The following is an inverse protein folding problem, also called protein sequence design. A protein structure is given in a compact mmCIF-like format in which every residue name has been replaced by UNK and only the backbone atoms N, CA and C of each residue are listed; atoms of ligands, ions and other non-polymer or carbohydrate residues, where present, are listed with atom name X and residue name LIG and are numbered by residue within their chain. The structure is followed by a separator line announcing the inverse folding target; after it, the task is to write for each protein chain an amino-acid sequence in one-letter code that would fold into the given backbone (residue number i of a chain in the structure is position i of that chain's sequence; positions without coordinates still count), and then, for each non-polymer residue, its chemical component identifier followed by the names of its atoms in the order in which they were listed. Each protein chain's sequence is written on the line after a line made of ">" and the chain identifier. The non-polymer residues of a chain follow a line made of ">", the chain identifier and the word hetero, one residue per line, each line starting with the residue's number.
data_IF_873003240402
#
_entry.id   IF_873003240402
#
_cell.length_a   1.000
_cell.length_b   1.000
_cell.length_c   1.000
_cell.angle_alpha   90.00
_cell.angle_beta   90.00
_cell.angle_gamma   90.00
#
_symmetry.space_group_name_H-M   'P 1'
#
loop_
_entity.id
_entity.type
_entity.pdbx_description
1 polymer ?
#
# COMPACT_ATOMS: atom_id res chain seq x y z
N UNK A 1 -32.15 14.40 12.50
CA UNK A 1 -31.87 12.94 11.94
C UNK A 1 -30.09 13.15 11.85
N UNK A 2 -29.29 11.74 12.81
CA UNK A 2 -27.96 11.74 12.62
C UNK A 2 -27.41 11.47 11.82
N UNK A 3 -26.54 11.88 10.99
CA UNK A 3 -25.95 11.33 9.92
C UNK A 3 -24.70 10.69 10.51
N UNK A 4 -24.43 9.43 10.45
CA UNK A 4 -23.55 8.49 10.77
C UNK A 4 -22.82 8.43 9.99
N UNK A 5 -21.52 9.10 9.37
CA UNK A 5 -20.59 8.89 9.15
C UNK A 5 -19.48 7.66 9.45
N UNK A 6 -19.51 6.80 8.39
CA UNK A 6 -18.41 5.67 9.08
C UNK A 6 -16.86 5.80 8.37
N UNK A 7 -15.68 6.49 8.15
CA UNK A 7 -14.87 6.61 7.49
C UNK A 7 -14.31 4.77 8.14
N UNK A 8 -13.30 4.24 7.22
CA UNK A 8 -13.33 2.83 7.10
C UNK A 8 -12.35 2.75 8.38
N UNK A 9 -12.95 1.79 9.04
CA UNK A 9 -12.18 0.94 10.23
C UNK A 9 -11.02 1.06 11.03
N UNK A 10 -10.90 1.75 12.40
CA UNK A 10 -9.77 1.41 13.64
C UNK A 10 -10.57 0.43 14.44
N UNK A 11 -11.32 -0.59 13.97
CA UNK A 11 -11.80 -1.95 15.57
C UNK A 11 -12.01 -2.55 14.78
N UNK A 12 -11.93 -3.96 15.68
CA UNK A 12 -11.98 -5.15 15.23
C UNK A 12 -13.41 -5.74 15.05
N UNK A 13 -14.52 -5.03 15.17
CA UNK A 13 -15.81 -4.96 14.88
C UNK A 13 -16.03 -5.06 13.09
N UNK A 14 -15.39 -3.92 13.27
CA UNK A 14 -15.46 -3.25 12.10
C UNK A 14 -14.51 -4.25 10.32
N UNK A 15 -13.37 -4.83 11.54
CA UNK A 15 -12.60 -5.74 9.96
C UNK A 15 -13.04 -7.32 10.22
N UNK A 16 -14.64 -7.43 11.27
CA UNK A 16 -15.24 -8.45 11.18
C UNK A 16 -16.27 -8.51 9.88
N UNK A 17 -16.31 -7.49 9.16
CA UNK A 17 -17.72 -6.89 8.09
C UNK A 17 -16.83 -7.75 7.07
N UNK A 18 -17.76 -8.80 6.25
CA UNK A 18 -17.52 -8.55 4.59
C UNK A 18 -16.54 -7.87 4.24
N UNK A 19 -15.17 -8.14 3.84
CA UNK A 19 -14.37 -6.35 3.27
C UNK A 19 -14.97 -6.10 1.99
N UNK A 20 -15.85 -7.15 1.34
CA UNK A 20 -16.57 -6.22 -0.05
C UNK A 20 -17.50 -5.70 0.44
N UNK A 21 -17.60 -4.08 -0.09
CA UNK A 21 -18.84 -3.36 -0.11
C UNK A 21 -19.37 -3.60 -0.71
N UNK A 22 -19.67 -4.70 -1.79
CA UNK A 22 -20.88 -5.05 -2.49
C UNK A 22 -21.81 -6.15 -1.80
N UNK A 23 -21.58 -6.64 -0.37
CA UNK A 23 -22.30 -7.29 0.63
C UNK A 23 -23.54 -6.73 0.61
N UNK A 24 -23.22 -5.22 0.87
CA UNK A 24 -23.83 -4.48 1.49
C UNK A 24 -24.95 -3.29 0.34
N UNK A 25 -24.60 -3.92 -0.74
CA UNK A 25 -25.24 -3.08 -1.75
C UNK A 25 -26.72 -2.79 -2.25
N UNK A 26 -27.48 -4.16 -1.53
CA UNK A 26 -29.09 -4.33 -1.47
C UNK A 26 -29.66 -3.79 -0.46
N UNK A 27 -28.68 -3.04 0.73
CA UNK A 27 -29.12 -2.29 2.12
C UNK A 27 -29.51 -1.13 1.39
N UNK A 28 -30.98 -0.47 1.65
CA UNK A 28 -31.05 0.29 0.94
C UNK A 28 -30.90 2.11 1.64
N UNK A 29 -30.45 1.50 2.89
CA UNK A 29 -29.97 3.12 3.84
C UNK A 29 -28.43 3.31 3.59
N UNK A 30 -27.92 2.50 3.35
CA UNK A 30 -26.27 2.48 2.85
C UNK A 30 -26.15 3.20 1.54
N UNK A 31 -25.32 4.15 1.92
CA UNK A 31 -24.57 5.15 0.91
C UNK A 31 -23.18 5.03 1.11
N UNK A 32 -22.30 5.42 -0.18
CA UNK A 32 -20.60 4.95 -0.67
C UNK A 32 -20.36 6.24 -0.59
N UNK A 33 -19.95 7.07 0.35
CA UNK A 33 -18.95 7.93 0.24
C UNK A 33 -17.30 8.06 -0.95
N UNK A 34 -17.20 8.38 -1.48
CA UNK A 34 -16.10 8.22 -2.59
C UNK A 34 -15.46 9.32 -3.18
N UNK A 35 -14.61 9.58 -3.72
CA UNK A 35 -13.77 10.17 -4.78
C UNK A 35 -13.66 10.12 -5.82
N UNK A 36 -13.97 8.79 -6.08
CA UNK A 36 -14.44 8.62 -7.68
C UNK A 36 -15.23 7.30 -7.97
N UNK A 37 -15.50 7.17 -9.21
CA UNK A 37 -16.93 6.28 -9.29
C UNK A 37 -16.25 4.66 -9.11
N UNK A 38 -14.73 4.71 -9.47
CA UNK A 38 -13.89 3.68 -9.55
C UNK A 38 -14.06 2.60 -8.18
N UNK A 39 -13.99 3.97 -7.16
CA UNK A 39 -14.08 3.09 -5.31
C UNK A 39 -15.26 2.23 -5.41
N UNK A 40 -15.26 1.53 -4.51
CA UNK A 40 -16.50 0.51 -3.86
C UNK A 40 -16.56 -0.65 -5.64
N UNK A 41 -15.49 -1.60 -5.77
CA UNK A 41 -15.86 -2.10 -7.08
C UNK A 41 -16.93 -2.97 -6.95
N UNK A 42 -17.94 -3.25 -7.86
CA UNK A 42 -19.19 -4.03 -7.98
C UNK A 42 -20.21 -3.44 -6.75
N UNK A 43 -20.38 -2.33 -6.29
CA UNK A 43 -21.12 -1.66 -5.88
C UNK A 43 -22.10 -0.92 -7.02
N UNK A 44 -23.38 -0.70 -7.08
CA UNK A 44 -24.38 0.35 -7.95
C UNK A 44 -23.99 1.41 -8.04
N UNK A 45 -24.21 2.22 -9.05
CA UNK A 45 -23.80 3.83 -8.88
C UNK A 45 -24.79 4.61 -8.60
N UNK A 46 -25.92 4.47 -8.15
CA UNK A 46 -27.35 4.86 -7.54
C UNK A 46 -26.65 5.23 -6.02
N UNK A 47 -25.94 3.63 -5.35
CA UNK A 47 -25.18 4.13 -3.50
C UNK A 47 -24.25 5.02 -3.68
N UNK A 48 -23.15 5.28 -4.63
CA UNK A 48 -22.08 6.00 -4.72
C UNK A 48 -22.35 7.41 -4.50
N UNK A 49 -21.85 8.32 -3.79
CA UNK A 49 -22.13 9.80 -3.44
C UNK A 49 -20.60 10.00 -3.42
N UNK A 50 -20.51 10.87 -4.80
CA UNK A 50 -19.03 11.28 -4.83
C UNK A 50 -18.34 12.86 -4.48
N UNK A 51 -17.81 12.35 -3.67
CA UNK A 51 -17.38 13.50 -2.88
C UNK A 51 -16.24 14.35 -3.45
N UNK A 52 -17.00 15.84 -3.90
CA UNK A 52 -16.32 16.68 -4.61
C UNK A 52 -15.31 18.06 -3.42
N UNK A 53 -14.23 17.31 -2.57
CA UNK A 53 -13.57 18.19 -1.87
C UNK A 53 -13.58 19.54 -1.95
N UNK A 54 -14.23 20.53 -1.66
CA UNK A 54 -14.20 22.14 -2.48
C UNK A 54 -13.27 22.82 -1.02
N UNK A 55 -12.16 23.05 -0.99
CA UNK A 55 -11.13 23.50 -0.03
C UNK A 55 -11.14 25.06 -0.29
N UNK A 56 -12.29 25.91 -0.39
CA UNK A 56 -12.23 27.09 -0.41
C UNK A 56 -12.40 27.95 0.49
N UNK A 57 -12.64 27.25 2.27
CA UNK A 57 -12.77 27.46 3.40
C UNK A 57 -13.20 26.55 4.74
N UNK A 58 -12.16 27.37 5.66
CA UNK A 58 -11.50 26.21 7.12
C UNK A 58 -11.20 25.71 6.83
N UNK A 59 -10.42 24.96 5.86
CA UNK A 59 -9.53 23.85 6.39
C UNK A 59 -9.16 23.80 7.52
N UNK A 60 -9.58 22.41 8.03
CA UNK A 60 -8.69 21.92 8.68
C UNK A 60 -7.61 21.85 8.66
N UNK A 61 -6.90 22.60 9.48
CA UNK A 61 -5.54 22.92 9.48
C UNK A 61 -4.78 21.61 10.83
N UNK A 62 -4.73 20.53 10.23
CA UNK A 62 -3.66 19.57 11.55
C UNK A 62 -2.71 20.33 11.34
N UNK A 63 -1.60 20.86 12.65
CA UNK A 63 -0.41 21.02 12.47
C UNK A 63 0.00 20.14 12.05
N UNK A 64 1.35 20.54 11.64
CA UNK A 64 2.38 19.47 11.32
C UNK A 64 2.28 18.93 9.44
N UNK A 65 0.80 18.71 8.77
CA UNK A 65 0.63 18.52 7.63
C UNK A 65 0.44 19.62 6.74
N UNK A 66 0.97 20.00 6.55
CA UNK A 66 1.58 20.99 5.71
C UNK A 66 1.11 20.40 4.14
N UNK A 67 0.71 21.48 2.78
CA UNK A 67 0.78 20.86 1.51
C UNK A 67 2.00 20.96 1.08
N UNK A 68 2.08 19.86 -0.11
CA UNK A 68 3.31 19.50 -0.17
C UNK A 68 2.99 20.36 -1.98
N UNK A 69 4.48 20.69 -2.21
CA UNK A 69 4.45 21.28 -3.83
C UNK A 69 5.58 20.49 -4.89
N UNK A 70 5.43 19.95 -5.96
CA UNK A 70 6.40 19.54 -6.86
C UNK A 70 7.71 18.54 -5.88
N UNK A 71 6.99 17.80 -5.29
CA UNK A 71 7.46 16.67 -4.11
C UNK A 71 7.59 15.34 -4.82
N UNK A 72 8.50 14.29 -4.50
CA UNK A 72 8.51 12.98 -4.15
C UNK A 72 8.21 12.38 -3.24
N UNK A 73 7.53 11.77 -3.49
CA UNK A 73 7.03 10.80 -1.76
C UNK A 73 7.17 9.51 -1.72
N UNK A 74 8.52 8.81 -1.33
CA UNK A 74 8.27 7.54 -1.57
C UNK A 74 7.71 6.69 -0.23
N UNK A 75 6.78 5.68 -0.51
CA UNK A 75 6.10 5.49 0.28
C UNK A 75 6.90 3.91 0.39
N UNK A 76 6.86 3.80 1.68
CA UNK A 76 7.40 2.93 2.38
C UNK A 76 6.52 1.68 2.97
N UNK A 77 6.77 0.07 2.73
CA UNK A 77 5.48 -0.69 2.50
C UNK A 77 6.04 -1.99 3.09
N UNK A 78 5.57 -2.93 3.39
CA UNK A 78 5.92 -4.25 3.71
C UNK A 78 6.01 -5.58 2.64
N UNK A 79 5.51 -5.10 2.01
CA UNK A 79 5.43 -6.39 0.63
C UNK A 79 6.80 -7.62 0.47
N UNK A 80 8.23 -6.57 0.43
CA UNK A 80 9.48 -7.48 0.79
C UNK A 80 9.56 -8.37 1.57
N UNK A 81 9.12 -7.88 2.74
CA UNK A 81 9.27 -8.51 4.10
C UNK A 81 8.43 -9.98 3.97
N UNK A 82 6.92 -9.60 3.57
CA UNK A 82 5.37 -10.19 3.70
C UNK A 82 5.66 -11.54 2.25
N UNK A 83 6.21 -10.81 1.76
CA UNK A 83 6.49 -12.04 0.52
C UNK A 83 7.67 -13.06 0.54
N UNK A 84 8.73 -12.61 1.31
CA UNK A 84 9.94 -13.13 1.64
C UNK A 84 10.82 -12.81 0.09
N UNK A 85 10.61 -11.79 -0.31
CA UNK A 85 11.30 -11.17 -1.97
C UNK A 85 13.15 -10.70 -1.18
N UNK A 86 14.00 -11.69 -1.71
CA UNK A 86 15.49 -11.64 -1.68
C UNK A 86 15.78 -10.63 -1.39
N UNK A 87 17.17 -10.55 -0.63
CA UNK A 87 18.20 -9.41 -0.44
C UNK A 87 18.21 -8.82 -1.83
N UNK A 88 19.11 -9.55 -2.04
CA UNK A 88 19.12 -9.02 -3.77
C UNK A 88 18.33 -8.39 -4.77
N UNK A 89 17.21 -8.93 -4.90
CA UNK A 89 16.25 -8.86 -5.37
C UNK A 89 15.47 -7.11 -5.20
N UNK A 90 15.82 -6.81 -3.88
CA UNK A 90 15.01 -6.43 -3.09
C UNK A 90 16.14 -4.98 -3.22
N UNK A 91 17.23 -5.46 -3.35
CA UNK A 91 18.61 -4.43 -3.78
C UNK A 91 18.33 -3.73 -4.70
N UNK A 92 18.21 -4.62 -6.10
CA UNK A 92 18.24 -4.33 -7.44
C UNK A 92 16.78 -3.47 -7.52
N UNK A 93 15.79 -3.86 -7.07
CA UNK A 93 14.37 -3.66 -7.34
C UNK A 93 14.59 -1.86 -7.12
N UNK A 94 14.82 -1.42 -5.80
CA UNK A 94 15.49 -0.20 -5.16
C UNK A 94 16.38 0.67 -5.97
N UNK A 95 17.61 -0.57 -6.74
CA UNK A 95 18.41 0.39 -7.20
C UNK A 95 17.69 1.14 -8.48
N UNK A 96 16.74 -0.03 -8.79
CA UNK A 96 16.06 0.72 -10.43
C UNK A 96 14.94 1.63 -10.43
N UNK A 97 14.59 1.83 -9.19
CA UNK A 97 13.57 2.55 -8.53
C UNK A 97 14.50 3.90 -8.66
N UNK A 98 15.73 4.10 -7.87
CA UNK A 98 16.17 5.11 -7.71
C UNK A 98 16.78 5.73 -9.25
N UNK A 99 17.22 5.02 -9.79
CA UNK A 99 17.22 5.31 -11.59
C UNK A 99 16.08 6.20 -12.27
N UNK A 100 15.33 5.48 -12.31
CA UNK A 100 13.61 5.96 -12.08
C UNK A 100 13.39 7.35 -11.40
N UNK A 101 14.06 7.75 -10.29
CA UNK A 101 13.72 8.85 -9.49
C UNK A 101 14.97 10.05 -9.91
N UNK A 102 15.59 9.70 -10.49
CA UNK A 102 16.81 10.35 -11.39
C UNK A 102 16.10 10.85 -12.75
N UNK A 103 15.31 10.03 -13.36
CA UNK A 103 14.75 10.78 -14.28
C UNK A 103 13.63 11.70 -13.93
N UNK A 104 13.01 11.53 -13.37
CA UNK A 104 11.55 12.27 -12.80
C UNK A 104 12.37 13.94 -12.33
N UNK A 105 13.47 13.62 -11.26
CA UNK A 105 13.87 15.07 -10.55
C UNK A 105 14.15 16.24 -11.65
N UNK A 106 13.91 16.26 -12.78
CA UNK A 106 13.70 17.17 -13.90
C UNK A 106 12.69 18.01 -13.38
N UNK A 107 11.18 17.04 -13.58
CA UNK A 107 9.98 17.41 -13.58
C UNK A 107 9.33 17.72 -11.99
N UNK A 108 10.09 17.14 -11.13
CA UNK A 108 9.94 17.38 -9.63
C UNK A 108 10.76 18.18 -8.83
N UNK A 109 11.00 19.20 -8.63
CA UNK A 109 11.89 20.19 -8.07
C UNK A 109 12.10 20.64 -6.35
N UNK A 110 10.99 20.09 -5.68
CA UNK A 110 10.44 19.64 -4.10
C UNK A 110 11.88 18.92 -3.56
N UNK A 111 11.10 18.89 -2.15
CA UNK A 111 12.38 17.75 -1.59
C UNK A 111 11.33 16.08 -1.88
N UNK A 112 12.76 15.71 -1.81
CA UNK A 112 12.13 13.85 -1.60
C UNK A 112 11.98 13.29 -0.33
N UNK A 113 10.76 12.91 -0.16
CA UNK A 113 9.89 12.94 1.50
C UNK A 113 10.10 10.97 1.56
N UNK A 114 10.25 10.53 2.62
CA UNK A 114 9.94 9.31 2.87
C UNK A 114 9.21 8.92 3.84
N UNK A 115 7.75 8.30 3.60
CA UNK A 115 6.68 8.02 4.37
C UNK A 115 6.85 6.85 4.78
N UNK A 116 7.01 6.62 6.41
CA UNK A 116 7.17 5.78 6.95
C UNK A 116 5.76 4.96 7.21
N UNK A 117 5.80 3.36 7.30
CA UNK A 117 4.62 2.86 8.13
C UNK A 117 4.37 3.19 9.07
N UNK A 118 3.22 3.36 9.98
CA UNK A 118 3.11 3.57 11.59
C UNK A 118 3.76 2.53 12.46
N UNK A 119 4.70 3.16 13.13
CA UNK A 119 5.76 1.98 14.40
C UNK A 119 6.85 1.83 13.48
N UNK A 120 7.06 2.07 12.58
CA UNK A 120 8.48 1.49 11.53
C UNK A 120 9.41 2.71 11.96
N UNK A 121 10.84 1.71 12.59
CA UNK A 121 11.71 2.63 12.86
C UNK A 121 12.17 2.93 11.67
N UNK A 122 13.68 4.12 11.65
CA UNK A 122 14.01 4.43 10.32
C UNK A 122 15.36 3.36 9.70
N UNK A 123 15.62 2.82 10.92
CA UNK A 123 16.64 1.90 10.71
C UNK A 123 16.29 0.44 9.76
N UNK A 124 14.40 0.48 9.88
CA UNK A 124 14.56 -1.17 9.30
C UNK A 124 14.01 -0.84 8.19
N UNK A 125 13.59 0.97 7.76
CA UNK A 125 13.07 1.14 5.90
C UNK A 125 14.62 0.55 4.99
N UNK A 126 14.04 0.31 4.05
CA UNK A 126 14.42 -0.45 2.83
C UNK A 126 14.78 0.99 1.83
N UNK A 127 13.93 2.20 1.91
CA UNK A 127 14.52 3.02 1.54
C UNK A 127 15.62 4.34 1.87
N UNK A 128 15.63 3.98 3.27
CA UNK A 128 16.91 4.64 4.04
C UNK A 128 18.32 4.10 3.49
N UNK A 129 18.19 3.08 3.53
CA UNK A 129 19.68 2.45 3.21
C UNK A 129 19.59 2.77 1.36
N UNK A 130 18.83 2.54 1.04
CA UNK A 130 19.05 2.54 -0.47
C UNK A 130 19.52 4.69 -0.70
N UNK A 131 18.84 5.42 -0.40
CA UNK A 131 19.15 6.42 -0.70
C UNK A 131 20.19 7.12 0.18
N UNK A 132 20.73 6.71 1.62
CA UNK A 132 22.28 6.83 1.90
C UNK A 132 23.45 6.52 1.33
N UNK A 133 23.24 5.39 0.63
CA UNK A 133 24.10 4.41 0.12
C UNK A 133 24.21 5.59 -1.60
N UNK A 134 23.40 6.10 -2.09
CA UNK A 134 23.44 6.89 -2.93
C UNK A 134 23.59 8.48 -2.44
N UNK A 135 23.66 8.91 -1.65
CA UNK A 135 23.57 10.21 -1.29
C UNK A 135 22.26 10.93 -1.49
N UNK A 136 21.10 10.61 -1.25
CA UNK A 136 20.46 11.35 -2.06
C UNK A 136 19.98 11.96 -0.90
N UNK A 137 19.37 13.32 -0.59
CA UNK A 137 18.69 14.00 0.16
C UNK A 137 17.19 13.77 0.19
N UNK A 138 16.87 12.83 1.72
CA UNK A 138 15.66 13.32 1.91
C UNK A 138 15.27 13.41 3.37
N UNK A 139 13.83 13.76 3.48
CA UNK A 139 12.66 13.94 4.34
C UNK A 139 11.86 13.03 5.26
N UNK A 140 12.26 12.45 6.42
CA UNK A 140 11.28 11.33 6.78
C UNK A 140 10.04 12.18 7.23
N UNK A 141 8.67 11.96 6.84
CA UNK A 141 7.67 12.27 7.59
C UNK A 141 7.60 11.22 9.06
N UNK A 142 6.68 12.25 9.95
CA UNK A 142 6.64 11.28 10.64
C UNK A 142 5.62 10.71 10.65
N UNK A 143 5.09 9.40 11.83
CA UNK A 143 4.27 8.74 11.89
C UNK A 143 2.76 8.77 11.52
N UNK A 144 2.40 10.07 12.40
CA UNK A 144 1.44 10.78 12.75
C UNK A 144 0.98 11.72 11.39
N UNK A 145 1.63 11.79 10.33
CA UNK A 145 1.09 12.23 8.77
C UNK A 145 -0.07 11.43 8.16
N UNK A 146 -0.98 12.24 8.62
CA UNK A 146 -1.91 11.29 7.35
C UNK A 146 -1.54 12.08 5.58
N UNK A 147 -1.05 10.77 5.37
CA UNK A 147 -0.53 11.36 3.76
C UNK A 147 -1.80 11.51 3.26
N UNK A 148 -2.76 10.56 3.04
CA UNK A 148 -3.73 11.08 1.52
C UNK A 148 -4.83 12.60 2.42
N UNK A 149 -4.85 12.90 3.64
CA UNK A 149 -5.19 14.24 3.95
C UNK A 149 -4.02 15.25 3.15
N UNK A 150 -2.68 15.45 3.70
CA UNK A 150 -1.99 16.50 2.48
C UNK A 150 -2.06 16.27 0.97
N UNK A 151 -1.96 15.10 0.63
CA UNK A 151 -2.14 14.85 -0.91
C UNK A 151 -3.33 15.70 -1.18
N UNK A 152 -4.16 15.66 -1.09
CA UNK A 152 -5.54 16.26 -1.07
C UNK A 152 -5.41 17.52 -0.98
N UNK A 153 -4.59 18.74 -0.29
CA UNK A 153 -4.35 19.79 -0.52
C UNK A 153 -2.81 20.01 -1.41
N UNK A 154 -2.14 19.06 -1.82
CA UNK A 154 -1.18 19.36 -2.28
C UNK A 154 -1.13 19.33 -3.52
N UNK A 155 -0.34 20.29 -4.63
CA UNK A 155 -0.05 19.80 -6.26
C UNK A 155 0.81 19.07 -6.35
N UNK A 156 0.63 18.88 -7.60
CA UNK A 156 1.91 18.16 -8.58
C UNK A 156 2.88 17.55 -7.69
N UNK A 157 2.90 16.36 -6.90
CA UNK A 157 3.24 15.59 -6.25
C UNK A 157 3.89 13.88 -7.54
N UNK A 158 4.98 13.55 -7.16
CA UNK A 158 5.52 11.94 -7.55
C UNK A 158 5.01 10.98 -6.56
N UNK A 159 4.05 10.09 -6.25
CA UNK A 159 4.67 9.21 -5.12
C UNK A 159 4.84 7.69 -5.77
N UNK A 160 5.59 7.05 -5.33
CA UNK A 160 6.35 6.20 -5.95
C UNK A 160 6.62 4.96 -4.91
N UNK A 161 6.25 3.85 -4.57
CA UNK A 161 6.42 2.44 -4.06
C UNK A 161 6.01 1.38 -4.41
N UNK A 162 5.60 0.60 -3.66
CA UNK A 162 5.27 -0.89 -4.12
C UNK A 162 4.01 -1.64 -4.64
N UNK A 163 3.37 -1.92 -3.53
CA UNK A 163 1.89 -2.01 -3.37
C UNK A 163 1.21 -1.61 -2.20
N UNK A 164 0.84 0.14 -2.66
CA UNK A 164 0.26 0.60 -1.03
C UNK A 164 -1.02 1.04 -2.01
N UNK A 165 -2.05 1.35 -1.19
CA UNK A 165 -3.71 2.31 -1.58
C UNK A 165 -3.13 3.44 -1.97
N UNK A 166 -1.77 4.53 -1.18
CA UNK A 166 -1.30 6.07 -1.22
C UNK A 166 -1.21 6.44 -2.58
N UNK A 167 -0.62 5.11 -3.73
CA UNK A 167 -0.66 5.27 -4.81
C UNK A 167 -1.62 5.58 -5.59
N UNK A 168 -2.90 4.73 -5.28
CA UNK A 168 -3.95 4.90 -5.93
C UNK A 168 -4.75 6.41 -5.31
N UNK A 169 -4.92 6.52 -4.28
CA UNK A 169 -5.26 7.83 -3.87
C UNK A 169 -4.39 9.46 -4.09
N UNK A 170 -3.05 9.06 -4.46
CA UNK A 170 -2.56 10.15 -4.89
C UNK A 170 -3.10 10.42 -5.99
N UNK A 171 -3.07 9.15 -6.76
CA UNK A 171 -3.40 9.66 -8.53
C UNK A 171 -4.88 9.78 -8.47
N UNK A 172 -5.94 9.73 -7.77
CA UNK A 172 -7.52 10.28 -7.47
C UNK A 172 -7.14 11.75 -6.99
N UNK A 173 -6.07 12.25 -6.30
CA UNK A 173 -5.94 13.32 -6.05
C UNK A 173 -4.97 14.45 -7.05
N UNK A 174 -5.02 13.93 -8.15
CA UNK A 174 -4.26 14.47 -9.37
C UNK A 174 -2.74 14.72 -9.44
N UNK A 175 -2.34 13.72 -8.79
CA UNK A 175 -0.87 13.51 -8.63
C UNK A 175 -0.44 12.06 -9.76
N UNK A 176 0.79 11.94 -9.75
CA UNK A 176 1.47 11.11 -10.33
C UNK A 176 1.89 9.78 -9.61
N UNK A 177 1.61 8.60 -9.95
CA UNK A 177 1.78 7.72 -9.13
C UNK A 177 2.49 6.54 -9.24
N UNK A 178 3.55 6.14 -9.03
CA UNK A 178 4.38 5.22 -9.44
C UNK A 178 4.60 3.45 -9.08
N UNK A 179 4.02 2.47 -9.63
CA UNK A 179 4.61 1.52 -8.52
C UNK A 179 5.46 0.45 -9.40
N UNK A 180 6.61 0.56 -8.64
CA UNK A 180 8.06 -0.74 -8.40
C UNK A 180 7.53 -1.99 -8.70
N UNK A 181 6.36 -2.84 -8.61
CA UNK A 181 6.38 -4.03 -8.19
C UNK A 181 5.88 -4.73 -9.71
N UNK A 182 6.16 -4.16 -10.63
CA UNK A 182 6.21 -4.30 -11.86
C UNK A 182 7.65 -4.74 -12.46
N UNK A 183 8.90 -3.89 -11.58
CA UNK A 183 10.22 -4.53 -11.46
C UNK A 183 10.44 -5.95 -10.57
N UNK A 184 9.60 -6.25 -10.05
CA UNK A 184 10.21 -7.11 -8.65
C UNK A 184 9.51 -8.71 -9.57
N UNK A 185 11.29 -9.49 -10.02
CA UNK A 185 10.90 -10.89 -10.25
C UNK A 185 10.22 -11.52 -9.28
N UNK A 186 9.20 -11.93 -9.11
CA UNK A 186 8.32 -12.54 -8.10
C UNK A 186 8.88 -14.29 -8.96
N UNK A 187 9.73 -14.74 -8.37
CA UNK A 187 9.81 -16.44 -9.06
C UNK A 187 8.10 -16.60 -8.00
N UNK A 188 7.78 -17.17 -8.87
CA UNK A 188 6.19 -17.51 -8.52
C UNK A 188 6.30 -18.85 -7.43
N UNK A 189 6.25 -18.22 -6.42
CA UNK A 189 6.05 -19.17 -5.37
C UNK A 189 4.57 -19.65 -5.08
N UNK A 190 4.10 -20.35 -6.24
CA UNK A 190 2.92 -20.63 -5.85
C UNK A 190 2.37 -21.59 -4.57
N UNK A 191 1.37 -21.43 -4.26
CA UNK A 191 0.65 -22.23 -3.44
C UNK A 191 1.24 -23.73 -3.22
N UNK A 192 1.50 -24.31 -4.47
CA UNK A 192 1.69 -25.89 -4.77
C UNK A 192 3.56 -26.02 -4.59
N UNK A 193 4.37 -25.01 -4.58
CA UNK A 193 5.89 -24.91 -4.13
C UNK A 193 5.82 -25.48 -2.98
N UNK A 194 4.69 -25.32 -1.81
CA UNK A 194 4.67 -25.64 -0.23
C UNK A 194 3.88 -27.05 -0.61
N UNK A 195 3.88 -27.86 -1.79
CA UNK A 195 3.13 -29.27 -1.84
C UNK A 195 4.03 -30.32 -1.49
N UNK A 196 6.08 -30.08 -1.60
CA UNK A 196 6.70 -31.03 -0.84
C UNK A 196 6.27 -31.64 0.24
N UNK A 197 5.73 -30.64 1.35
CA UNK A 197 5.48 -31.38 2.64
C UNK A 197 4.51 -31.93 2.73
N UNK A 198 3.50 -31.99 1.72
CA UNK A 198 2.54 -32.74 1.91
C UNK A 198 2.40 -33.70 1.04
N UNK A 199 2.83 -34.26 0.12
CA UNK A 199 4.23 -35.12 -0.44
C UNK A 199 5.07 -36.25 0.42
N UNK A 200 5.70 -35.56 1.01
CA UNK A 200 6.90 -35.70 2.26
C UNK A 200 5.92 -36.82 3.70
N UNK A 201 4.54 -35.45 3.82
CA UNK A 201 3.53 -36.88 5.06
C UNK A 201 3.14 -37.73 4.03
N UNK A 202 2.70 -37.98 3.07
CA UNK A 202 1.69 -38.69 2.45
C UNK A 202 3.09 -40.03 2.22
N UNK A 203 4.32 -39.69 1.88
CA UNK A 203 5.19 -40.78 1.80
C UNK A 203 5.74 -41.59 3.38
N UNK A 204 5.17 -40.85 4.20
CA UNK A 204 6.08 -40.83 5.72
C UNK A 204 4.80 -41.88 5.87
N UNK A 205 3.81 -41.86 5.94
CA UNK A 205 2.60 -42.67 6.10
C UNK A 205 2.49 -44.04 5.14
N UNK A 206 3.06 -43.60 4.03
CA UNK A 206 3.04 -44.70 2.66
C UNK A 206 4.23 -45.69 3.70
N UNK A 207 4.89 -45.48 4.01
CA UNK A 207 6.21 -46.17 4.83
C UNK A 207 6.13 -47.09 5.86
N UNK A 208 5.09 -46.25 7.13
CA UNK A 208 4.59 -46.73 7.83
C UNK A 208 3.24 -48.27 7.62
N UNK A 209 2.66 -47.75 6.66
CA UNK A 209 1.91 -49.22 6.39
C UNK A 209 2.96 -50.53 5.75
N UNK A 210 4.03 -50.31 5.38
CA UNK A 210 4.89 -51.00 4.67
C UNK A 210 5.45 -51.81 6.10
N UNK A 211 5.70 -51.04 6.87
CA UNK A 211 6.61 -51.58 7.88
C UNK A 211 5.49 -52.45 8.89
N UNK A 212 4.14 -52.47 9.37
CA UNK A 212 3.23 -53.15 10.17
C UNK A 212 3.29 -54.66 9.19
N UNK A 213 3.28 -54.78 7.64
CA UNK A 213 2.84 -56.10 6.96
C UNK A 213 4.44 -56.57 6.73
N UNK A 214 5.33 -56.17 7.91
CA UNK A 214 6.19 -57.51 7.78
C UNK A 214 7.22 -57.74 8.98
N UNK A 215 5.89 -57.91 9.86
CA UNK A 215 5.77 -57.96 11.46
C UNK A 215 4.59 -59.21 11.62
N UNK A 216 3.75 -60.32 10.45
CA UNK A 216 3.10 -61.25 10.57
C UNK A 216 3.70 -62.20 9.97
#
# INVERSE_FOLDING_TARGET
>A
RGITRIARGYTLKLLAMPYYGHSYSFIERIRYYAFSYNAFPAVIESKKVLLSPNYKGNELKIPGQEPLTDSIILVEESFFNVYKVGQDETTRVLRNSIIQLGNFRKDYKGEIYLKLRPNQLIESSIWVKSLENEKIPYTVMTNDVILEYVLSMSNHCLLMGTVSSLLYYGSLFGHRSISNYGIINIDRITPFDNMEFYWDKVEKLSRKKNTQKRNC
#
